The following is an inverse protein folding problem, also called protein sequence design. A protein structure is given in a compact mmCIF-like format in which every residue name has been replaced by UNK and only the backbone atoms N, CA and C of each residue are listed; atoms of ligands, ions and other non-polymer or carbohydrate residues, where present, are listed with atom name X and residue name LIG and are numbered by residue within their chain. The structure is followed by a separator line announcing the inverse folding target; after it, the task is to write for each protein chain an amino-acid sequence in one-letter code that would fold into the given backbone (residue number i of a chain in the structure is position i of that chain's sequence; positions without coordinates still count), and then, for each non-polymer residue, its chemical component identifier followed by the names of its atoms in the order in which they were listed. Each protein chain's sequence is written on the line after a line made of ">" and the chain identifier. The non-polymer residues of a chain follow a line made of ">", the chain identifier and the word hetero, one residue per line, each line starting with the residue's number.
data_IF_546843528613
#
_entry.id   IF_546843528613
#
_cell.length_a   1.000
_cell.length_b   1.000
_cell.length_c   1.000
_cell.angle_alpha   90.00
_cell.angle_beta   90.00
_cell.angle_gamma   90.00
#
_symmetry.space_group_name_H-M   'P 1'
#
loop_
_entity.id
_entity.type
_entity.pdbx_description
1 polymer ?
#
# COMPACT_ATOMS: atom_id res chain seq x y z
N UNK A 1 -11.69 -22.43 -58.45
CA UNK A 1 -11.09 -21.70 -56.95
C UNK A 1 -9.77 -22.91 -56.33
N UNK A 2 -9.05 -22.38 -55.86
CA UNK A 2 -7.57 -22.62 -55.52
C UNK A 2 -7.72 -22.98 -54.04
N UNK A 3 -7.88 -24.38 -53.26
CA UNK A 3 -7.78 -24.73 -52.29
C UNK A 3 -6.83 -24.38 -51.28
N UNK A 4 -5.73 -24.57 -51.73
CA UNK A 4 -4.51 -23.11 -51.05
C UNK A 4 -4.96 -21.64 -50.71
N UNK A 5 -5.67 -21.61 -51.67
CA UNK A 5 -6.08 -19.61 -50.87
C UNK A 5 -7.29 -20.15 -50.10
N UNK A 6 -8.30 -21.36 -49.76
CA UNK A 6 -9.00 -21.09 -48.47
C UNK A 6 -8.54 -21.69 -47.34
N UNK A 7 -7.34 -22.26 -47.37
CA UNK A 7 -6.94 -22.48 -45.82
C UNK A 7 -6.11 -21.61 -45.48
N UNK A 8 -5.30 -20.88 -46.45
CA UNK A 8 -4.99 -19.70 -45.95
C UNK A 8 -5.71 -18.58 -45.43
N UNK A 9 -7.21 -18.64 -45.93
CA UNK A 9 -8.13 -17.46 -45.23
C UNK A 9 -8.87 -18.26 -43.53
N UNK A 10 -8.59 -19.22 -43.64
CA UNK A 10 -9.09 -20.41 -42.44
C UNK A 10 -7.85 -19.89 -41.60
N UNK A 11 -6.73 -20.04 -41.55
CA UNK A 11 -5.49 -19.95 -40.55
C UNK A 11 -5.69 -18.65 -40.14
N UNK A 12 -5.91 -17.86 -41.44
CA UNK A 12 -5.57 -16.17 -40.81
C UNK A 12 -7.04 -16.07 -40.32
N UNK A 13 -8.06 -16.46 -40.21
CA UNK A 13 -9.00 -16.22 -39.43
C UNK A 13 -8.83 -16.63 -38.00
N UNK A 14 -8.45 -17.95 -37.99
CA UNK A 14 -8.02 -18.86 -37.02
C UNK A 14 -6.89 -17.84 -35.97
N UNK A 15 -5.64 -17.81 -36.58
CA UNK A 15 -4.93 -17.03 -35.95
C UNK A 15 -5.40 -15.74 -34.78
N UNK A 16 -5.98 -14.57 -35.94
CA UNK A 16 -6.57 -13.55 -35.26
C UNK A 16 -8.07 -13.94 -34.13
N UNK A 17 -8.50 -15.10 -33.98
CA UNK A 17 -9.51 -15.41 -33.05
C UNK A 17 -8.56 -16.54 -31.67
N UNK A 18 -7.48 -16.80 -31.72
CA UNK A 18 -6.83 -17.31 -31.26
C UNK A 18 -5.86 -16.18 -30.26
N UNK A 19 -5.34 -14.95 -31.00
CA UNK A 19 -5.18 -13.98 -30.43
C UNK A 19 -5.73 -13.58 -29.48
N UNK A 20 -7.08 -13.05 -29.87
CA UNK A 20 -7.90 -12.28 -28.90
C UNK A 20 -9.06 -13.01 -28.21
N UNK A 21 -8.64 -14.94 -28.09
CA UNK A 21 -9.29 -15.29 -27.19
C UNK A 21 -8.03 -15.67 -25.72
N UNK A 22 -6.79 -15.21 -26.49
CA UNK A 22 -5.66 -15.24 -25.40
C UNK A 22 -5.72 -14.20 -24.71
N UNK A 23 -6.25 -13.08 -25.04
CA UNK A 23 -6.01 -11.45 -24.88
C UNK A 23 -7.34 -11.26 -23.65
N UNK A 24 -8.21 -12.14 -24.11
CA UNK A 24 -9.45 -12.08 -22.98
C UNK A 24 -9.26 -12.45 -21.80
N UNK A 25 -8.53 -13.84 -22.15
CA UNK A 25 -7.54 -14.62 -20.97
C UNK A 25 -7.22 -14.34 -19.89
N UNK A 26 -5.74 -13.87 -20.71
CA UNK A 26 -4.61 -13.30 -20.16
C UNK A 26 -5.22 -11.87 -19.30
N UNK A 27 -6.12 -11.13 -19.66
CA UNK A 27 -7.20 -9.93 -19.24
C UNK A 27 -7.74 -10.71 -17.80
N UNK A 28 -8.68 -12.06 -18.12
CA UNK A 28 -8.94 -12.44 -17.09
C UNK A 28 -8.28 -12.61 -15.85
N UNK A 29 -7.04 -13.05 -16.11
CA UNK A 29 -6.30 -13.61 -15.03
C UNK A 29 -5.05 -12.65 -14.45
N UNK A 30 -5.20 -11.42 -15.48
CA UNK A 30 -4.04 -10.34 -14.75
C UNK A 30 -5.58 -9.95 -13.51
N UNK A 31 -7.09 -9.15 -13.86
CA UNK A 31 -8.10 -9.39 -13.26
C UNK A 31 -8.12 -9.78 -11.84
N UNK A 32 -8.12 -11.37 -11.89
CA UNK A 32 -8.37 -12.27 -11.04
C UNK A 32 -6.91 -11.92 -9.91
N UNK A 33 -5.58 -12.06 -10.53
CA UNK A 33 -4.85 -11.74 -9.87
C UNK A 33 -4.46 -10.37 -8.97
N UNK A 34 -5.12 -9.51 -9.66
CA UNK A 34 -5.38 -8.22 -9.25
C UNK A 34 -6.48 -7.97 -8.02
N UNK A 35 -7.28 -8.64 -8.14
CA UNK A 35 -8.79 -8.58 -7.20
C UNK A 35 -7.88 -9.30 -5.95
N UNK A 36 -7.18 -10.54 -5.53
CA UNK A 36 -6.55 -11.14 -5.34
C UNK A 36 -5.81 -10.41 -4.36
N UNK A 37 -4.52 -9.84 -4.96
CA UNK A 37 -3.77 -8.56 -4.21
C UNK A 37 -4.42 -7.59 -4.08
N UNK A 38 -5.53 -6.57 -4.44
CA UNK A 38 -6.14 -5.97 -3.55
C UNK A 38 -7.26 -6.44 -2.36
N UNK A 39 -7.98 -7.45 -2.30
CA UNK A 39 -8.34 -7.77 -0.88
C UNK A 39 -7.31 -8.30 -0.03
N UNK A 40 -6.03 -8.81 -0.65
CA UNK A 40 -4.65 -8.71 0.46
C UNK A 40 -4.59 -7.47 1.05
N UNK A 41 -4.09 -6.61 0.59
CA UNK A 41 -3.81 -5.08 0.45
C UNK A 41 -4.82 -4.63 1.15
N UNK A 42 -6.01 -4.50 1.15
CA UNK A 42 -7.29 -4.63 2.39
C UNK A 42 -6.99 -5.02 3.80
N UNK A 43 -6.79 -6.44 3.19
CA UNK A 43 -6.72 -6.75 4.88
C UNK A 43 -5.30 -6.76 5.26
N UNK A 44 -4.53 -6.53 4.91
CA UNK A 44 -2.90 -5.61 5.26
C UNK A 44 -3.44 -4.30 5.71
N UNK A 45 -3.57 -3.20 5.01
CA UNK A 45 -4.66 -2.18 5.44
C UNK A 45 -5.36 -1.85 6.53
N UNK A 46 -6.31 -2.74 6.89
CA UNK A 46 -7.34 -2.79 7.80
C UNK A 46 -6.90 -3.73 9.41
N UNK A 47 -5.86 -4.57 9.14
CA UNK A 47 -5.26 -4.79 10.06
C UNK A 47 -4.21 -4.06 10.85
N UNK A 48 -3.47 -2.96 10.05
CA UNK A 48 -3.25 -1.98 10.47
C UNK A 48 -3.38 -1.09 10.86
N UNK A 49 -4.86 -0.79 10.20
CA UNK A 49 -5.66 0.12 11.10
C UNK A 49 -5.88 0.37 12.71
N UNK A 50 -6.55 -1.90 12.65
CA UNK A 50 -6.85 -2.08 13.51
C UNK A 50 -5.94 -2.07 14.67
N UNK A 51 -4.69 -2.65 14.51
CA UNK A 51 -3.39 -2.32 15.10
C UNK A 51 -2.96 -1.06 15.93
N UNK A 52 -3.24 0.26 15.00
CA UNK A 52 -3.12 1.50 15.02
C UNK A 52 -3.59 2.06 16.02
N UNK A 53 -5.27 1.60 16.05
CA UNK A 53 -6.71 2.20 17.08
C UNK A 53 -5.88 1.72 18.43
N UNK A 54 -6.02 0.03 18.60
CA UNK A 54 -5.42 -0.78 19.68
C UNK A 54 -3.99 -0.10 20.31
N UNK A 55 -2.89 0.12 19.61
CA UNK A 55 -1.93 1.39 20.40
C UNK A 55 -2.28 2.51 20.45
N UNK A 56 -3.21 2.82 20.18
CA UNK A 56 -3.64 4.67 20.49
C UNK A 56 -4.54 4.12 21.82
N UNK A 57 -5.51 3.33 21.96
CA UNK A 57 -6.50 3.32 23.11
C UNK A 57 -5.42 2.64 23.99
N UNK A 58 -4.07 2.17 23.59
CA UNK A 58 -3.59 1.33 25.50
C UNK A 58 -2.71 2.52 25.90
N UNK A 59 -2.40 3.03 24.61
CA UNK A 59 -1.07 4.73 24.88
C UNK A 59 -2.26 5.61 25.67
N UNK A 60 -3.78 5.74 25.40
CA UNK A 60 -4.69 6.66 26.07
C UNK A 60 -4.50 5.83 27.56
N UNK A 61 -5.05 4.81 27.85
CA UNK A 61 -5.18 4.18 28.96
C UNK A 61 -4.25 4.52 29.90
N UNK A 62 -2.67 4.09 29.28
CA UNK A 62 -1.18 4.22 29.72
C UNK A 62 -1.21 5.48 30.88
N UNK A 63 -1.63 6.99 29.74
CA UNK A 63 -1.30 8.05 29.55
C UNK A 63 -2.50 8.48 31.05
N UNK A 64 -4.08 8.05 31.25
CA UNK A 64 -4.82 8.25 32.08
C UNK A 64 -4.07 7.46 33.88
N UNK A 65 -3.29 6.42 33.62
CA UNK A 65 -2.80 5.50 34.74
C UNK A 65 -1.43 5.67 35.27
N UNK A 66 -0.43 6.70 34.34
CA UNK A 66 0.39 7.03 34.76
C UNK A 66 0.77 8.50 35.04
N UNK A 67 1.24 8.79 36.00
CA UNK A 67 1.79 10.30 36.78
C UNK A 67 3.01 10.98 35.54
N UNK A 68 4.03 9.91 35.80
CA UNK A 68 4.99 10.04 35.19
C UNK A 68 5.30 10.79 33.63
N UNK A 69 4.53 10.04 33.00
CA UNK A 69 4.78 9.99 31.43
C UNK A 69 3.47 10.55 30.85
N UNK A 70 2.27 10.73 31.67
CA UNK A 70 0.93 11.05 31.10
C UNK A 70 0.97 12.18 29.73
N UNK A 71 2.29 12.91 29.63
CA UNK A 71 2.33 13.68 28.61
C UNK A 71 2.50 12.60 27.43
N UNK A 72 3.55 12.06 27.25
CA UNK A 72 4.04 11.93 26.30
C UNK A 72 2.85 10.07 25.56
N UNK A 73 2.57 9.58 27.09
CA UNK A 73 1.18 8.80 26.72
C UNK A 73 -0.02 9.26 25.48
N UNK A 74 -0.55 10.59 26.09
CA UNK A 74 -1.40 11.27 25.58
C UNK A 74 -0.92 11.56 24.14
N UNK A 75 0.02 12.46 24.03
CA UNK A 75 0.63 12.81 22.84
C UNK A 75 0.40 11.85 21.82
N UNK A 76 1.54 10.80 22.24
CA UNK A 76 1.58 9.43 21.37
C UNK A 76 0.03 8.52 21.01
N UNK A 77 -0.60 8.89 22.15
CA UNK A 77 -2.59 8.38 21.34
C UNK A 77 -2.69 9.24 20.94
N UNK A 78 -2.57 10.56 20.47
CA UNK A 78 -3.32 11.40 19.13
C UNK A 78 -2.38 11.27 17.58
N UNK A 79 -0.95 11.06 18.32
CA UNK A 79 -0.44 10.93 17.20
C UNK A 79 -0.62 9.38 16.14
N UNK A 80 -1.14 8.28 17.00
CA UNK A 80 -1.27 7.58 16.12
C UNK A 80 -2.70 6.79 15.75
N UNK A 81 -3.19 7.94 16.64
CA UNK A 81 -5.03 8.09 16.30
C UNK A 81 -5.35 8.77 14.95
N UNK A 82 -4.17 9.97 14.93
CA UNK A 82 -4.10 10.59 13.61
C UNK A 82 -3.73 10.19 11.91
N UNK A 83 -2.76 9.45 12.86
CA UNK A 83 -1.96 8.42 11.79
C UNK A 83 -3.20 7.23 11.06
N UNK A 84 -3.77 6.49 11.88
CA UNK A 84 -5.12 5.46 11.82
C UNK A 84 -6.06 6.46 11.27
N UNK A 85 -6.22 7.29 11.12
CA UNK A 85 -7.16 8.38 10.82
C UNK A 85 -6.87 8.62 9.49
N UNK A 86 -5.65 9.00 8.72
CA UNK A 86 -5.31 9.28 7.67
C UNK A 86 -5.31 8.37 7.01
N UNK A 87 -4.76 7.18 7.41
CA UNK A 87 -4.77 5.93 6.45
C UNK A 87 -6.34 5.20 6.28
N UNK A 88 -7.19 5.42 7.01
CA UNK A 88 -8.98 5.26 6.88
C UNK A 88 -9.46 6.34 5.68
N UNK A 89 -8.84 7.61 6.28
CA UNK A 89 -9.27 8.39 5.01
C UNK A 89 -8.84 8.27 3.66
N UNK A 90 -7.58 8.13 3.37
CA UNK A 90 -7.00 7.78 2.61
C UNK A 90 -7.41 6.22 1.37
N UNK A 91 -7.95 5.41 2.27
CA UNK A 91 -8.64 4.06 1.98
C UNK A 91 -10.40 4.68 1.41
N UNK A 92 -10.61 5.06 1.93
CA UNK A 92 -12.04 5.90 2.20
C UNK A 92 -11.94 6.44 0.55
N UNK A 93 -11.10 7.44 0.48
CA UNK A 93 -11.01 8.26 -0.76
C UNK A 93 -10.55 7.32 -2.11
N UNK A 94 -9.90 6.32 -2.02
CA UNK A 94 -9.50 5.54 -2.98
C UNK A 94 -11.03 4.31 -3.72
N UNK A 95 -11.27 4.00 -2.61
CA UNK A 95 -12.82 3.73 -2.43
C UNK A 95 -13.86 4.39 -3.44
N UNK A 96 -13.90 5.34 -3.35
CA UNK A 96 -15.08 6.44 -3.55
C UNK A 96 -14.70 6.11 -5.15
N UNK A 97 -13.15 6.69 -5.75
CA UNK A 97 -12.74 7.02 -6.44
C UNK A 97 -12.93 5.66 -8.04
N UNK A 98 -12.62 4.41 -7.03
CA UNK A 98 -12.90 3.23 -7.99
C UNK A 98 -15.05 3.06 -8.56
N UNK A 99 -15.70 3.44 -7.44
CA UNK A 99 -16.82 3.56 -7.57
C UNK A 99 -17.36 4.35 -9.13
N UNK A 100 -16.48 5.29 -9.19
CA UNK A 100 -16.98 6.38 -10.79
C UNK A 100 -16.57 5.58 -12.15
N UNK A 101 -15.74 4.23 -12.31
CA UNK A 101 -15.43 4.00 -13.38
C UNK A 101 -16.44 3.23 -13.86
N UNK A 102 -16.64 3.19 -15.31
CA UNK A 102 -17.72 2.55 -15.91
C UNK A 102 -17.12 1.13 -15.86
N UNK A 103 -18.27 0.56 -16.85
CA UNK A 103 -17.84 -1.10 -16.96
C UNK A 103 -17.35 -1.30 -18.57
N UNK A 104 -16.82 -0.68 -19.05
CA UNK A 104 -15.85 -0.06 -20.69
C UNK A 104 -14.81 -0.56 -19.70
N UNK A 105 -14.07 -1.65 -21.20
CA UNK A 105 -12.82 -2.35 -21.42
C UNK A 105 -11.55 -1.18 -20.88
N UNK A 106 -11.70 0.01 -21.31
CA UNK A 106 -10.86 1.20 -21.01
C UNK A 106 -11.12 1.47 -19.44
N UNK A 107 -12.23 1.71 -18.63
CA UNK A 107 -12.54 2.18 -17.83
C UNK A 107 -11.88 0.75 -16.62
N UNK A 108 -12.05 -0.60 -17.09
CA UNK A 108 -11.41 -1.12 -15.81
C UNK A 108 -10.28 -1.17 -15.98
N UNK A 109 -9.28 -1.06 -17.26
CA UNK A 109 -7.72 -1.01 -17.73
C UNK A 109 -7.20 0.55 -16.35
N UNK A 110 -7.97 1.30 -16.40
CA UNK A 110 -7.82 2.44 -15.97
C UNK A 110 -8.29 2.52 -14.30
N UNK A 111 -8.83 1.68 -14.07
CA UNK A 111 -9.21 1.35 -12.57
C UNK A 111 -8.00 0.60 -11.80
N UNK A 112 -7.86 -0.34 -12.61
CA UNK A 112 -6.51 -1.50 -11.94
C UNK A 112 -5.29 -0.40 -12.36
N UNK A 113 -4.92 0.48 -13.07
CA UNK A 113 -3.77 1.26 -13.09
C UNK A 113 -3.86 2.16 -11.92
N UNK A 114 -4.75 2.67 -11.62
CA UNK A 114 -5.11 3.74 -10.55
C UNK A 114 -5.08 3.19 -9.04
N UNK A 115 -5.38 1.93 -9.21
CA UNK A 115 -4.71 0.94 -7.81
C UNK A 115 -3.66 0.64 -8.02
N UNK A 116 -3.25 0.15 -9.05
CA UNK A 116 -1.43 0.52 -8.98
C UNK A 116 -0.84 1.35 -8.25
N UNK A 117 -1.09 2.35 -8.97
CA UNK A 117 -0.32 3.71 -8.93
C UNK A 117 -0.51 4.33 -6.94
N UNK A 118 -2.02 3.63 -6.42
CA UNK A 118 -2.32 3.87 -5.15
C UNK A 118 -1.09 2.72 -4.72
N UNK A 119 -1.26 1.44 -4.54
CA UNK A 119 -0.47 0.72 -4.07
C UNK A 119 1.05 0.95 -4.24
N UNK A 120 1.45 1.77 -5.01
CA UNK A 120 3.01 1.84 -4.97
C UNK A 120 3.50 3.15 -4.49
N UNK A 121 2.31 4.55 -4.37
CA UNK A 121 2.40 5.11 -3.97
C UNK A 121 2.42 5.45 -1.94
N UNK A 122 1.39 3.92 -1.65
CA UNK A 122 1.22 3.59 -0.36
C UNK A 122 2.99 2.81 0.22
N UNK A 123 3.27 2.00 -0.54
CA UNK A 123 4.59 1.77 -0.40
C UNK A 123 5.83 2.08 -0.62
N UNK A 124 5.67 3.50 -0.83
CA UNK A 124 6.51 4.20 -0.95
C UNK A 124 6.98 5.16 0.17
N UNK A 125 5.34 5.52 0.91
CA UNK A 125 5.25 6.43 1.63
C UNK A 125 4.89 5.71 3.57
N UNK A 126 4.63 4.62 3.05
CA UNK A 126 3.95 3.39 4.32
C UNK A 126 5.09 3.73 5.28
N UNK A 127 6.44 3.43 5.24
CA UNK A 127 8.01 3.64 5.65
C UNK A 127 8.01 4.86 6.93
N UNK A 128 7.80 6.03 6.41
CA UNK A 128 7.26 7.30 6.56
C UNK A 128 6.50 7.62 7.43
N UNK A 129 5.02 7.16 7.52
CA UNK A 129 3.73 7.01 7.98
C UNK A 129 3.99 5.96 9.11
N UNK A 130 5.00 4.61 9.35
CA UNK A 130 4.76 3.67 10.16
C UNK A 130 5.89 4.33 11.14
N UNK A 131 7.17 4.85 10.59
CA UNK A 131 8.54 5.10 11.61
C UNK A 131 8.25 6.39 12.30
N UNK A 132 7.55 7.33 11.68
CA UNK A 132 7.81 9.02 11.78
C UNK A 132 7.10 9.29 13.25
N UNK A 133 5.37 8.36 13.55
CA UNK A 133 4.93 7.90 14.46
C UNK A 133 5.91 7.28 16.07
N UNK A 134 6.03 6.68 15.87
CA UNK A 134 7.25 5.32 16.72
C UNK A 134 8.07 6.13 17.05
N UNK A 135 8.93 7.19 15.85
CA UNK A 135 10.06 8.20 16.70
C UNK A 135 9.73 9.03 17.11
N UNK A 136 8.97 9.99 16.76
CA UNK A 136 8.00 11.12 17.38
C UNK A 136 7.77 11.09 18.95
N UNK A 137 6.81 9.59 19.36
CA UNK A 137 6.39 9.37 20.75
C UNK A 137 7.52 9.24 21.28
N UNK A 138 8.67 8.19 20.90
CA UNK A 138 9.98 7.61 21.62
C UNK A 138 10.90 8.63 22.00
N UNK A 139 10.71 9.95 20.75
CA UNK A 139 11.75 11.11 21.48
C UNK A 139 11.47 12.07 22.75
N UNK A 140 9.42 12.15 22.36
CA UNK A 140 9.38 12.64 23.34
C UNK A 140 8.98 12.20 24.73
N UNK A 141 9.15 10.54 24.57
CA UNK A 141 9.26 10.13 26.17
C UNK A 141 10.88 10.48 26.62
N UNK A 142 11.60 10.37 25.37
CA UNK A 142 13.08 10.26 25.96
C UNK A 142 13.39 11.29 26.88
N UNK A 143 12.91 12.61 26.20
CA UNK A 143 12.87 14.07 26.80
C UNK A 143 12.22 14.08 27.91
N UNK A 144 10.76 13.63 28.14
CA UNK A 144 10.24 13.82 29.18
C UNK A 144 11.13 13.22 30.15
N UNK A 145 11.59 11.75 30.27
CA UNK A 145 12.06 10.97 31.17
C UNK A 145 13.71 11.72 31.57
N UNK A 146 14.38 12.46 30.79
CA UNK A 146 15.46 13.40 30.56
C UNK A 146 15.28 14.60 31.55
N UNK A 147 14.38 15.33 31.52
CA UNK A 147 14.09 16.30 32.17
C UNK A 147 13.20 16.49 33.54
N UNK A 148 12.19 15.49 33.53
CA UNK A 148 11.18 15.48 34.76
C UNK A 148 11.46 14.31 35.62
N UNK A 149 11.93 12.94 35.12
CA UNK A 149 12.48 12.11 36.04
C UNK A 149 13.87 11.99 37.01
N UNK A 150 14.23 11.06 36.22
CA UNK A 150 15.81 11.07 36.00
C UNK A 150 16.34 11.41 35.46
N UNK A 151 17.76 12.25 35.69
CA UNK A 151 18.49 12.81 34.90
C UNK A 151 20.24 11.79 34.08
N UNK A 152 19.98 10.63 34.81
CA UNK A 152 20.86 9.59 35.03
C UNK A 152 20.44 9.18 33.12
N UNK A 153 21.78 9.18 32.75
CA UNK A 153 22.40 8.54 31.00
C UNK A 153 21.32 7.29 30.27
N UNK A 154 20.17 7.25 30.64
CA UNK A 154 19.60 5.85 30.04
C UNK A 154 19.28 6.05 28.47
N UNK A 155 20.35 7.83 27.81
CA UNK A 155 19.76 7.91 26.57
C UNK A 155 20.73 6.80 25.79
N UNK A 156 21.44 5.86 26.04
CA UNK A 156 22.00 4.99 25.41
C UNK A 156 21.08 3.79 25.10
N UNK A 157 20.18 3.43 26.10
CA UNK A 157 18.80 2.19 26.01
C UNK A 157 18.71 3.07 24.91
N UNK A 158 17.85 4.19 24.48
CA UNK A 158 17.35 4.94 23.42
C UNK A 158 18.10 4.34 22.23
N UNK A 159 19.49 5.30 22.46
CA UNK A 159 20.21 5.32 21.05
C UNK A 159 20.20 3.51 20.53
N UNK A 160 19.87 2.55 21.18
CA UNK A 160 19.86 1.48 20.68
C UNK A 160 18.83 0.76 20.62
N UNK A 161 17.68 1.10 21.73
CA UNK A 161 16.36 0.70 20.56
C UNK A 161 15.81 1.37 19.07
N UNK A 162 16.26 2.72 19.69
CA UNK A 162 15.84 3.54 17.91
C UNK A 162 17.07 2.76 16.49
N UNK A 163 18.37 2.70 16.81
CA UNK A 163 18.77 1.34 15.80
C UNK A 163 18.18 0.40 15.65
N UNK A 164 17.90 -0.79 16.92
CA UNK A 164 17.24 -1.62 16.17
C UNK A 164 16.03 -1.43 15.20
N UNK A 165 15.17 -0.65 15.85
CA UNK A 165 14.09 -0.03 15.16
C UNK A 165 14.32 -0.23 13.75
N UNK A 166 15.08 1.33 13.77
CA UNK A 166 15.67 1.92 12.11
C UNK A 166 15.88 0.46 11.64
N UNK A 167 17.47 -0.54 11.72
CA UNK A 167 17.49 -1.37 11.28
C UNK A 167 16.12 -2.54 10.96
N UNK A 168 15.47 -3.12 11.79
CA UNK A 168 14.36 -3.75 11.64
C UNK A 168 13.71 -2.78 10.50
N UNK A 169 12.99 -1.93 10.39
CA UNK A 169 12.17 -0.92 9.19
C UNK A 169 12.67 -1.11 7.88
N UNK A 170 14.13 -0.20 8.32
CA UNK A 170 14.98 -0.90 6.59
C UNK A 170 14.98 -2.26 5.78
N UNK A 171 15.40 -3.06 6.89
CA UNK A 171 15.31 -4.51 6.06
C UNK A 171 13.91 -4.75 5.68
N UNK A 172 12.81 -4.44 6.25
CA UNK A 172 11.47 -4.13 5.56
C UNK A 172 11.25 -3.41 4.76
N UNK A 173 12.25 -2.31 4.43
CA UNK A 173 12.27 -1.19 3.06
C UNK A 173 12.92 -1.91 2.27
N UNK A 174 13.82 -2.63 2.34
CA UNK A 174 14.34 -3.07 1.24
C UNK A 174 13.37 -4.94 0.74
N UNK A 175 12.82 -5.12 1.52
CA UNK A 175 12.00 -6.47 1.64
C UNK A 175 10.85 -6.37 0.30
N UNK A 176 10.32 -4.64 0.91
CA UNK A 176 9.44 -3.98 0.12
C UNK A 176 9.78 -3.82 -1.69
N UNK A 177 10.93 -2.70 -1.59
CA UNK A 177 11.74 -2.54 -2.74
C UNK A 177 11.34 -3.62 -4.25
N UNK A 178 11.95 -4.88 -3.21
CA UNK A 178 11.71 -6.52 -4.49
C UNK A 178 10.25 -6.06 -4.88
N UNK A 179 9.41 -5.83 -4.18
CA UNK A 179 7.49 -6.10 -4.51
C UNK A 179 7.31 -4.51 -5.56
N UNK A 180 7.95 -3.40 -5.03
CA UNK A 180 7.94 -2.11 -5.71
C UNK A 180 8.12 -2.36 -7.40
N UNK A 181 9.17 -2.73 -7.57
CA UNK A 181 9.83 -3.21 -8.61
C UNK A 181 8.58 -4.05 -9.79
N UNK A 182 8.06 -5.12 -9.23
CA UNK A 182 7.17 -5.78 -9.76
C UNK A 182 5.50 -4.98 -10.05
N UNK A 183 5.55 -4.46 -8.88
CA UNK A 183 4.27 -3.12 -9.14
C UNK A 183 4.48 -2.23 -10.51
N UNK A 184 5.67 -1.61 -10.93
CA UNK A 184 6.34 -0.72 -11.59
C UNK A 184 6.46 -1.43 -13.00
N UNK A 185 6.92 -2.58 -12.77
CA UNK A 185 6.53 -3.42 -14.06
C UNK A 185 4.60 -3.76 -14.77
N UNK A 186 3.89 -4.29 -13.97
CA UNK A 186 2.42 -4.39 -13.93
C UNK A 186 2.53 -2.89 -14.54
N UNK A 187 3.11 -1.60 -13.72
CA UNK A 187 1.94 -0.51 -14.32
C UNK A 187 2.34 -0.41 -15.80
N UNK A 188 3.61 -0.59 -16.12
CA UNK A 188 4.14 -0.08 -17.65
C UNK A 188 3.39 -1.20 -18.40
N UNK A 189 3.05 -2.42 -17.87
CA UNK A 189 1.62 -3.41 -19.14
C UNK A 189 0.59 -3.14 -19.16
N UNK A 190 0.01 -2.42 -17.85
CA UNK A 190 -1.27 -2.08 -18.12
C UNK A 190 -1.50 -0.65 -18.73
N UNK A 191 -0.33 -0.05 -18.71
CA UNK A 191 -0.16 1.25 -19.83
C UNK A 191 -0.09 1.03 -20.84
N UNK A 192 0.40 0.23 -21.73
CA UNK A 192 0.90 -0.77 -23.08
C UNK A 192 -0.60 -0.91 -23.27
N UNK A 193 -1.33 -1.28 -22.81
CA UNK A 193 -2.49 -1.96 -23.08
C UNK A 193 -3.61 -0.85 -23.58
N UNK A 194 -3.55 -0.05 -22.37
CA UNK A 194 -4.31 1.23 -22.66
C UNK A 194 -4.30 1.63 -23.73
N UNK A 195 -2.89 1.95 -24.15
CA UNK A 195 -2.45 2.56 -25.24
C UNK A 195 -2.58 2.45 -27.14
N UNK A 196 -2.47 0.91 -26.78
CA UNK A 196 -3.09 0.15 -27.62
C UNK A 196 -4.57 0.36 -28.02
N UNK A 197 -5.61 -0.16 -27.04
CA UNK A 197 -6.80 0.39 -27.30
C UNK A 197 -7.05 1.42 -27.33
N UNK A 198 -6.41 2.21 -27.04
CA UNK A 198 -6.46 3.96 -27.36
C UNK A 198 -6.20 4.50 -29.20
N UNK A 199 -5.95 3.64 -29.78
CA UNK A 199 -5.31 3.59 -31.34
C UNK A 199 -6.49 2.90 -32.25
N UNK A 200 -7.13 1.78 -31.43
CA UNK A 200 -7.79 0.83 -32.29
C UNK A 200 -9.44 1.82 -32.20
N UNK A 201 -9.63 2.02 -31.01
CA UNK A 201 -10.78 3.79 -31.06
C UNK A 201 -10.72 4.53 -32.09
#
# INVERSE_FOLDING_TARGET
>A
MNFDAITQIWDLQNQQVIQIRDHKRLLDEVLLAQKREVFRLSLENAGSGLLGLGVSLYMLYRGMTSESLRLTFNIGAAIFFAVTVFFVAVTVRQRLRERNFGNSLADRLQCALSQIEFSIWLRRNALWYSLLPVFCVWAIGAIQKTLVIDPTPTWYAYLVGCTIGFAYFFRQARRGGRKLQKFEERRETVKGLLAELKEVE
#
